data_IF_224995412728
#
_entry.id   IF_224995412728
#
_cell.length_a   1.000
_cell.length_b   1.000
_cell.length_c   1.000
_cell.angle_alpha   90.00
_cell.angle_beta   90.00
_cell.angle_gamma   90.00
#
_symmetry.space_group_name_H-M   'P 1'
#
loop_
_entity.id
_entity.type
_entity.pdbx_description
1 polymer ?
#
# COMPACT_ATOMS: atom_id res chain seq x y z
N UNK A 1 10.42 -25.79 4.39
CA UNK A 1 9.46 -25.19 4.41
C UNK A 1 9.01 -24.83 6.00
N UNK A 2 9.36 -23.66 6.18
CA UNK A 2 8.68 -22.84 7.52
C UNK A 2 6.76 -22.77 6.76
N UNK A 3 5.97 -23.07 7.96
CA UNK A 3 4.64 -22.72 7.85
C UNK A 3 4.45 -21.91 9.22
N UNK A 4 3.82 -20.80 8.42
CA UNK A 4 2.93 -19.45 9.35
C UNK A 4 1.78 -20.03 10.10
N UNK A 5 1.68 -20.21 11.14
CA UNK A 5 -0.04 -19.85 11.43
C UNK A 5 -0.07 -19.19 12.35
N UNK A 6 -1.43 -18.75 11.63
CA UNK A 6 -2.20 -17.23 12.18
C UNK A 6 -3.80 -17.35 12.17
N UNK A 7 -4.16 -16.83 13.13
CA UNK A 7 -5.73 -16.40 13.63
C UNK A 7 -6.19 -15.49 12.56
N UNK A 8 -6.91 -15.88 11.69
CA UNK A 8 -7.20 -14.92 10.57
C UNK A 8 -9.13 -14.66 10.95
N UNK A 9 -9.02 -13.47 11.04
CA UNK A 9 -10.59 -12.91 11.31
C UNK A 9 -11.04 -12.32 9.79
N UNK A 10 -12.48 -12.70 9.66
CA UNK A 10 -13.48 -12.21 8.35
C UNK A 10 -14.50 -11.91 9.45
N UNK A 11 -15.56 -10.95 7.93
CA UNK A 11 -16.29 -10.69 8.79
C UNK A 11 -17.76 -11.29 7.78
N UNK A 12 -18.99 -11.86 8.67
CA UNK A 12 -19.91 -12.62 7.85
C UNK A 12 -20.92 -11.22 8.03
N UNK A 13 -21.23 -10.57 6.58
CA UNK A 13 -21.70 -10.03 6.04
C UNK A 13 -23.14 -10.42 5.70
N UNK A 14 -23.95 -12.27 5.93
CA UNK A 14 -24.67 -12.12 5.29
C UNK A 14 -25.68 -12.68 6.66
N UNK A 15 -26.89 -12.14 6.73
CA UNK A 15 -27.64 -11.60 6.24
C UNK A 15 -27.47 -10.12 6.03
N UNK A 16 -27.87 -9.62 5.36
CA UNK A 16 -27.51 -8.01 4.47
C UNK A 16 -28.30 -7.79 5.81
N UNK A 17 -30.00 -8.02 6.10
CA UNK A 17 -30.11 -7.23 7.20
C UNK A 17 -30.14 -7.42 8.89
N UNK A 18 -29.06 -8.22 9.10
CA UNK A 18 -28.39 -8.46 9.89
C UNK A 18 -27.10 -9.51 10.45
N UNK A 19 -25.79 -8.02 10.12
CA UNK A 19 -24.52 -9.21 10.08
C UNK A 19 -24.19 -9.94 11.51
N UNK A 20 -23.95 -11.07 10.88
CA UNK A 20 -23.02 -12.05 11.70
C UNK A 20 -22.24 -11.81 12.89
N UNK A 21 -21.54 -10.41 12.61
CA UNK A 21 -20.36 -9.98 13.16
C UNK A 21 -19.04 -10.85 12.43
N UNK A 22 -18.18 -10.83 13.35
CA UNK A 22 -17.04 -11.67 12.94
C UNK A 22 -16.84 -13.31 13.53
N UNK A 23 -15.99 -13.83 12.99
CA UNK A 23 -15.47 -15.03 13.35
C UNK A 23 -13.81 -15.42 13.13
N UNK A 24 -13.30 -15.91 13.93
CA UNK A 24 -11.86 -16.59 13.15
C UNK A 24 -11.91 -17.84 12.54
N UNK A 25 -10.86 -18.03 11.90
CA UNK A 25 -10.28 -19.08 10.91
C UNK A 25 -8.53 -19.35 11.28
N UNK A 26 -8.15 -20.75 11.44
CA UNK A 26 -6.66 -21.01 11.50
C UNK A 26 -6.32 -20.84 10.06
N UNK A 27 -5.76 -20.00 9.76
CA UNK A 27 -4.41 -19.78 8.53
C UNK A 27 -3.18 -20.67 8.72
N UNK A 28 -3.02 -21.62 7.65
CA UNK A 28 -1.59 -22.26 7.57
C UNK A 28 -1.41 -21.65 6.57
N UNK A 29 0.39 -20.86 6.61
CA UNK A 29 0.90 -20.28 5.22
C UNK A 29 2.02 -21.14 5.05
N UNK A 30 2.18 -21.13 3.88
CA UNK A 30 3.62 -21.76 3.05
C UNK A 30 3.96 -20.59 3.08
N UNK A 31 5.43 -20.41 3.77
CA UNK A 31 5.99 -18.90 3.63
C UNK A 31 6.87 -19.16 2.65
N UNK A 32 7.37 -20.42 1.49
CA UNK A 32 8.10 -20.14 0.31
C UNK A 32 6.84 -19.84 -1.09
N UNK A 33 5.80 -20.16 -0.85
CA UNK A 33 4.88 -19.33 -1.78
C UNK A 33 3.93 -18.42 -1.28
N UNK A 34 4.74 -17.66 -0.40
CA UNK A 34 4.30 -16.19 0.28
C UNK A 34 5.06 -14.96 -0.04
N UNK A 35 4.38 -14.08 -0.61
CA UNK A 35 5.24 -12.55 -0.20
C UNK A 35 4.47 -11.37 0.42
N UNK A 36 4.80 -10.30 0.81
CA UNK A 36 4.63 -9.25 1.59
C UNK A 36 4.38 -8.33 0.97
N UNK A 37 2.97 -7.81 0.62
CA UNK A 37 2.63 -6.68 -0.42
C UNK A 37 2.24 -5.47 0.38
N UNK A 38 2.69 -4.49 0.24
CA UNK A 38 3.10 -3.31 1.04
C UNK A 38 2.08 -2.38 -0.69
N UNK A 39 0.74 -1.65 0.25
CA UNK A 39 -0.46 -1.05 -0.88
C UNK A 39 -0.39 0.18 -0.37
N UNK A 40 0.34 1.01 -1.42
CA UNK A 40 0.26 2.67 -1.24
C UNK A 40 0.30 2.95 0.52
N UNK A 41 1.52 2.66 1.26
CA UNK A 41 2.19 3.22 1.90
C UNK A 41 3.26 4.17 1.53
N UNK A 42 3.02 5.16 1.28
CA UNK A 42 3.70 6.65 0.58
C UNK A 42 3.44 7.79 2.09
N UNK A 43 4.16 8.81 2.04
CA UNK A 43 4.06 9.76 2.82
C UNK A 43 4.85 10.01 3.30
N UNK A 44 4.74 11.46 3.76
CA UNK A 44 6.10 11.52 5.00
C UNK A 44 5.95 11.75 6.55
N UNK A 45 5.03 10.56 6.59
CA UNK A 45 4.62 10.47 8.78
C UNK A 45 5.00 10.95 9.01
N UNK A 46 4.95 12.49 9.69
CA UNK A 46 5.91 13.57 10.72
C UNK A 46 5.97 12.75 11.52
N UNK A 47 6.43 12.31 12.39
CA UNK A 47 6.60 11.59 14.08
C UNK A 47 5.61 12.75 14.63
N UNK A 48 4.86 11.99 15.57
CA UNK A 48 3.82 12.56 16.24
C UNK A 48 4.34 14.14 17.02
N UNK A 49 3.73 14.83 16.34
CA UNK A 49 4.52 16.30 17.51
C UNK A 49 3.99 16.34 18.71
N UNK A 50 4.85 16.66 19.44
CA UNK A 50 5.36 17.00 20.50
C UNK A 50 4.14 18.06 20.89
N UNK A 51 2.95 17.75 21.39
CA UNK A 51 2.48 19.08 21.08
C UNK A 51 0.93 18.63 22.65
N UNK A 52 0.54 19.82 22.83
CA UNK A 52 -0.22 19.10 24.39
C UNK A 52 -1.52 18.30 23.68
N UNK A 53 -2.19 17.34 24.17
CA UNK A 53 -3.34 16.20 23.64
C UNK A 53 -4.07 16.76 23.49
N UNK A 54 -4.32 17.99 23.88
CA UNK A 54 -6.27 18.88 24.50
C UNK A 54 -6.41 20.01 23.04
N UNK A 55 -5.38 19.66 21.98
CA UNK A 55 -5.63 20.14 20.68
C UNK A 55 -6.72 20.00 19.92
N UNK A 56 -8.16 20.49 20.03
CA UNK A 56 -9.29 20.04 18.90
C UNK A 56 -8.57 19.68 17.44
N UNK A 57 -8.68 18.32 17.16
CA UNK A 57 -8.36 18.02 16.04
C UNK A 57 -8.41 17.59 14.95
N UNK A 58 -8.57 19.11 13.64
CA UNK A 58 -9.09 18.64 12.25
C UNK A 58 -9.30 17.42 12.27
N UNK A 59 -10.35 17.13 11.04
CA UNK A 59 -9.99 15.16 10.83
C UNK A 59 -8.96 15.02 10.02
N UNK A 60 -8.35 16.08 9.56
CA UNK A 60 -6.65 15.43 8.27
C UNK A 60 -5.79 15.22 9.69
N UNK A 61 -5.70 15.62 10.51
CA UNK A 61 -4.46 15.67 11.32
C UNK A 61 -4.72 14.59 12.19
N UNK A 62 -6.10 14.44 12.87
CA UNK A 62 -5.93 12.82 13.27
C UNK A 62 -5.65 11.71 12.36
N UNK A 63 -6.04 12.30 11.24
CA UNK A 63 -5.30 10.35 9.99
C UNK A 63 -4.30 10.79 10.38
N UNK A 64 -3.62 11.61 9.69
CA UNK A 64 -1.96 11.64 10.00
C UNK A 64 -1.17 11.13 11.13
N UNK A 65 -1.70 11.83 12.12
CA UNK A 65 -1.31 10.87 13.36
C UNK A 65 -1.29 9.23 13.68
N UNK A 66 -2.47 9.08 13.29
CA UNK A 66 -2.42 7.65 13.06
C UNK A 66 -1.59 7.09 12.31
N UNK A 67 -1.41 7.11 11.25
CA UNK A 67 -1.18 6.72 10.02
C UNK A 67 0.89 6.72 10.39
N UNK A 68 1.49 7.33 11.31
CA UNK A 68 2.76 6.96 11.72
C UNK A 68 3.02 5.79 12.46
N UNK A 69 1.99 5.98 13.84
CA UNK A 69 2.05 4.40 14.25
C UNK A 69 1.21 3.25 13.83
N UNK A 70 0.48 3.30 12.52
CA UNK A 70 0.48 2.29 11.73
C UNK A 70 1.13 1.72 10.73
N UNK A 71 2.09 2.51 10.50
CA UNK A 71 3.56 2.39 9.77
C UNK A 71 4.41 1.93 10.65
N UNK A 72 4.83 2.82 11.84
CA UNK A 72 6.12 2.52 12.22
C UNK A 72 6.07 1.20 13.42
N UNK A 73 4.65 1.08 13.52
CA UNK A 73 4.19 -0.14 15.03
C UNK A 73 3.50 -1.14 14.11
N UNK A 74 2.71 -1.23 13.16
CA UNK A 74 2.38 -2.00 12.96
C UNK A 74 2.93 -2.33 11.16
N UNK A 75 2.86 -1.83 10.77
CA UNK A 75 3.32 -2.17 8.83
C UNK A 75 4.79 -2.74 8.98
N UNK A 76 5.47 -1.70 9.56
CA UNK A 76 6.87 -2.14 9.44
C UNK A 76 7.59 -3.37 10.09
N UNK A 77 6.89 -3.53 11.28
CA UNK A 77 7.72 -4.95 11.83
C UNK A 77 6.74 -5.73 11.29
N UNK A 78 5.65 -5.82 10.22
CA UNK A 78 5.21 -6.82 9.58
C UNK A 78 5.91 -7.43 8.57
N UNK A 79 6.51 -6.40 7.89
CA UNK A 79 7.49 -6.38 6.85
C UNK A 79 8.84 -6.85 7.06
N UNK A 80 9.23 -6.83 8.28
CA UNK A 80 10.63 -6.81 8.80
C UNK A 80 10.62 -8.58 9.30
N UNK A 81 9.36 -9.10 10.00
CA UNK A 81 8.96 -10.53 10.41
C UNK A 81 8.79 -11.02 9.12
N UNK A 82 8.22 -10.98 7.74
CA UNK A 82 8.35 -11.48 6.79
C UNK A 82 9.48 -11.32 6.25
N UNK A 83 10.42 -11.02 6.14
CA UNK A 83 11.14 -10.30 5.52
C UNK A 83 12.03 -11.79 6.31
N UNK A 84 12.16 -11.37 7.74
CA UNK A 84 12.57 -12.90 8.35
C UNK A 84 12.60 -14.40 7.79
N UNK A 85 11.52 -14.12 8.25
CA UNK A 85 10.70 -16.08 6.78
C UNK A 85 10.97 -16.13 5.89
N UNK A 86 12.13 -15.45 5.26
CA UNK A 86 12.29 -15.24 3.71
C UNK A 86 11.50 -14.68 2.48
N UNK A 87 9.98 -14.25 3.04
CA UNK A 87 9.24 -13.87 1.89
C UNK A 87 9.63 -12.58 1.34
N UNK A 88 9.51 -12.73 0.05
CA UNK A 88 9.87 -11.11 -0.26
C UNK A 88 9.09 -10.62 -0.11
N UNK A 89 8.91 -8.84 -0.17
CA UNK A 89 8.56 -7.80 0.30
C UNK A 89 8.34 -7.27 -1.42
N UNK A 90 7.12 -6.50 -1.54
CA UNK A 90 6.85 -6.36 -3.11
C UNK A 90 5.62 -4.72 -2.57
N UNK A 91 6.10 -3.83 -3.15
CA UNK A 91 5.22 -2.38 -3.00
C UNK A 91 4.64 -2.05 -4.09
N UNK A 92 3.56 -1.98 -4.02
CA UNK A 92 2.66 -1.56 -4.86
C UNK A 92 2.11 -0.26 -4.36
N UNK A 93 2.70 0.69 -5.34
CA UNK A 93 2.70 2.38 -5.29
C UNK A 93 2.03 3.09 -6.42
N UNK A 94 1.20 3.86 -5.84
CA UNK A 94 0.98 5.05 -7.19
C UNK A 94 1.99 5.72 -8.27
N UNK A 95 1.67 5.68 -9.12
CA UNK A 95 2.34 6.24 -10.34
C UNK A 95 1.96 6.96 -11.58
N UNK A 96 2.81 7.54 -12.04
CA UNK A 96 1.95 8.32 -13.43
C UNK A 96 2.78 7.63 -14.85
N UNK A 97 2.31 6.83 -15.17
CA UNK A 97 2.65 6.48 -16.72
C UNK A 97 2.31 6.92 -17.43
N UNK A 98 2.96 7.09 -18.64
CA UNK A 98 2.65 8.08 -19.75
C UNK A 98 1.14 7.54 -20.50
N UNK A 99 0.26 7.66 -20.21
CA UNK A 99 -0.71 6.41 -20.69
C UNK A 99 -1.91 7.11 -20.46
N UNK A 100 -1.77 8.73 -20.74
CA UNK A 100 -2.66 9.93 -20.82
C UNK A 100 -3.44 9.89 -19.92
N UNK A 101 -3.36 9.65 -18.67
CA UNK A 101 -4.25 9.20 -17.34
C UNK A 101 -5.29 10.29 -17.17
N UNK A 102 -5.25 11.62 -17.59
CA UNK A 102 -6.59 12.49 -17.17
C UNK A 102 -7.77 12.31 -18.73
N UNK A 103 -7.35 11.58 -19.38
CA UNK A 103 -8.65 11.04 -20.39
C UNK A 103 -8.92 9.75 -20.13
N UNK A 104 -8.77 8.83 -18.78
CA UNK A 104 -9.56 8.14 -18.20
C UNK A 104 -10.96 8.26 -17.66
N UNK A 105 -11.73 7.57 -16.96
CA UNK A 105 -12.79 7.83 -16.42
C UNK A 105 -11.95 7.84 -14.95
N UNK A 106 -11.18 7.09 -14.88
CA UNK A 106 -10.53 6.65 -13.41
C UNK A 106 -9.67 8.34 -12.70
N UNK A 107 -9.04 8.90 -13.70
CA UNK A 107 -8.54 10.09 -13.46
C UNK A 107 -9.35 11.23 -13.51
N UNK A 108 -10.48 11.28 -14.16
CA UNK A 108 -10.96 12.11 -14.38
C UNK A 108 -11.99 12.19 -12.93
N UNK A 109 -11.96 11.00 -12.52
CA UNK A 109 -13.23 10.83 -11.55
C UNK A 109 -12.32 11.44 -10.43
N UNK A 110 -10.93 11.11 -10.07
CA UNK A 110 -9.85 10.94 -9.22
C UNK A 110 -9.76 12.57 -8.81
N UNK A 111 -9.74 13.61 -10.60
CA UNK A 111 -9.37 14.72 -10.65
C UNK A 111 -10.68 16.08 -9.88
N UNK A 112 -12.15 15.37 -10.27
CA UNK A 112 -13.11 15.59 -9.24
C UNK A 112 -13.06 15.62 -8.31
N UNK A 113 -12.54 14.70 -7.70
CA UNK A 113 -12.67 14.58 -6.08
C UNK A 113 -11.68 15.47 -5.27
N UNK A 114 -10.21 15.42 -6.03
CA UNK A 114 -9.27 16.05 -5.20
C UNK A 114 -8.95 17.12 -5.87
N UNK A 115 -9.14 17.89 -6.63
CA UNK A 115 -8.78 18.85 -7.58
C UNK A 115 -7.48 19.40 -8.03
N UNK A 116 -6.76 17.87 -8.58
CA UNK A 116 -5.70 17.92 -9.25
C UNK A 116 -5.83 16.49 -9.89
N UNK A 117 -4.60 16.61 -11.44
CA UNK A 117 -4.67 15.13 -12.14
C UNK A 117 -3.81 14.36 -11.26
N UNK A 118 -3.94 13.14 -11.84
CA UNK A 118 -2.77 11.96 -11.66
C UNK A 118 -1.77 12.31 -12.15
N UNK A 119 -1.25 12.86 -12.84
CA UNK A 119 -0.09 13.63 -13.34
C UNK A 119 0.68 14.63 -12.67
N UNK A 120 -0.13 15.20 -11.77
CA UNK A 120 0.30 15.58 -11.01
C UNK A 120 0.71 15.09 -9.78
N UNK A 121 -0.10 14.70 -9.24
CA UNK A 121 -0.14 13.63 -8.29
C UNK A 121 0.86 13.06 -7.67
N UNK A 122 0.80 11.67 -8.91
CA UNK A 122 1.84 10.74 -8.96
C UNK A 122 3.21 10.78 -9.71
N UNK A 123 3.63 11.99 -10.39
CA UNK A 123 4.76 12.10 -10.71
C UNK A 123 5.94 11.70 -9.57
N UNK A 124 6.84 11.51 -10.34
CA UNK A 124 7.93 11.31 -9.52
C UNK A 124 9.44 11.68 -10.37
N UNK A 125 10.39 11.80 -9.10
CA UNK A 125 11.88 12.49 -9.70
C UNK A 125 12.69 11.73 -9.81
N UNK A 126 12.68 10.66 -9.87
CA UNK A 126 13.76 9.64 -9.65
C UNK A 126 13.34 8.22 -11.07
N UNK A 127 12.42 8.64 -11.66
CA UNK A 127 11.92 7.73 -12.93
C UNK A 127 12.37 7.37 -14.35
N UNK A 128 12.43 6.89 -15.31
CA UNK A 128 12.29 7.13 -16.56
C UNK A 128 11.73 7.86 -17.35
N UNK A 129 11.71 9.13 -17.89
CA UNK A 129 10.74 9.81 -18.35
C UNK A 129 9.99 9.70 -19.73
N UNK A 130 10.60 8.58 -20.41
CA UNK A 130 9.95 7.81 -21.35
C UNK A 130 8.76 7.22 -20.99
N UNK A 131 8.69 6.60 -19.89
CA UNK A 131 7.83 5.42 -19.50
C UNK A 131 6.91 6.07 -18.52
N UNK A 132 7.65 7.41 -17.58
CA UNK A 132 6.77 7.92 -16.39
C UNK A 132 6.75 9.17 -16.54
N UNK A 133 5.59 9.82 -15.88
CA UNK A 133 5.78 11.84 -15.61
C UNK A 133 6.31 11.94 -14.62
N UNK A 134 7.54 12.66 -15.38
CA UNK A 134 8.46 13.35 -14.51
C UNK A 134 7.95 14.64 -13.33
N UNK A 135 8.25 14.78 -12.39
CA UNK A 135 7.87 15.79 -11.46
C UNK A 135 8.39 15.64 -10.02
N UNK A 136 8.13 16.62 -8.74
CA UNK A 136 8.50 16.66 -7.75
C UNK A 136 7.72 16.70 -6.90
N UNK A 137 6.39 16.03 -7.46
CA UNK A 137 5.65 15.82 -6.46
C UNK A 137 5.85 14.95 -5.07
N UNK A 138 5.62 15.28 -3.42
CA UNK A 138 5.95 14.93 -2.52
C UNK A 138 4.67 13.52 -1.98
N UNK A 139 3.67 13.77 -2.91
CA UNK A 139 2.70 12.87 -2.46
C UNK A 139 2.98 11.25 -2.54
N UNK A 140 3.78 10.81 -3.43
CA UNK A 140 4.07 9.62 -3.27
C UNK A 140 5.63 9.31 -2.74
N UNK A 141 5.73 10.21 -1.86
CA UNK A 141 7.27 9.94 -1.69
C UNK A 141 7.48 9.22 0.38
N UNK A 142 8.18 8.32 -0.19
CA UNK A 142 7.92 6.87 1.14
C UNK A 142 8.64 7.93 1.82
N UNK A 143 8.61 8.13 3.41
CA UNK A 143 9.15 8.14 4.38
C UNK A 143 10.62 7.32 4.63
N UNK A 144 11.23 7.09 5.10
CA UNK A 144 12.64 6.96 5.33
C UNK A 144 12.72 5.48 6.22
N UNK A 145 11.56 5.27 7.26
CA UNK A 145 11.00 4.38 8.08
C UNK A 145 10.34 3.01 7.63
N UNK A 146 9.91 3.33 6.06
CA UNK A 146 8.81 2.40 5.43
C UNK A 146 9.58 2.16 3.84
N UNK A 147 10.52 2.92 3.69
CA UNK A 147 10.66 3.19 2.03
C UNK A 147 11.77 1.84 1.38
N UNK A 148 11.14 1.55 0.38
CA UNK A 148 11.91 0.50 -0.65
C UNK A 148 13.33 0.33 -0.27
N UNK A 149 13.60 -1.43 0.44
CA UNK A 149 14.90 -2.06 0.30
C UNK A 149 15.83 -2.31 -0.74
N UNK A 150 16.92 -2.13 -1.16
CA UNK A 150 17.23 -2.43 -2.57
C UNK A 150 16.64 -3.85 -3.46
N UNK A 151 16.50 -4.44 -1.80
CA UNK A 151 16.44 -6.40 -2.52
C UNK A 151 14.72 -6.01 -2.77
N UNK A 152 13.96 -5.41 -2.27
CA UNK A 152 12.43 -5.37 -2.18
C UNK A 152 12.20 -5.14 -4.18
N UNK A 153 11.09 -5.64 -4.03
CA UNK A 153 10.34 -5.36 -5.26
C UNK A 153 9.22 -4.09 -5.47
N UNK A 154 9.36 -3.40 -6.46
CA UNK A 154 8.88 -2.46 -6.96
C UNK A 154 7.78 -2.10 -7.54
N UNK A 155 6.23 -1.88 -7.25
CA UNK A 155 5.35 -2.38 -8.36
C UNK A 155 4.73 -1.15 -8.99
N UNK A 156 4.63 0.07 -9.82
CA UNK A 156 4.28 1.28 -10.01
C UNK A 156 2.73 0.87 -10.60
N UNK A 157 1.46 1.53 -9.92
CA UNK A 157 0.36 1.11 -10.89
C UNK A 157 -0.43 2.63 -10.39
N UNK A 158 -1.62 2.89 -11.23
CA UNK A 158 -2.28 3.90 -11.55
C UNK A 158 -3.14 3.91 -11.00
N UNK A 159 -4.15 2.62 -10.68
CA UNK A 159 -5.47 2.34 -10.35
C UNK A 159 -5.26 2.09 -9.34
N UNK A 160 -6.61 1.25 -8.55
CA UNK A 160 -6.55 0.52 -7.04
C UNK A 160 -6.27 -0.90 -7.38
N UNK A 161 -6.61 -1.55 -8.47
CA UNK A 161 -5.84 -3.09 -8.48
C UNK A 161 -4.32 -2.96 -8.88
N UNK A 162 -3.27 -3.08 -7.74
CA UNK A 162 -1.85 -3.81 -8.54
C UNK A 162 -1.47 -4.29 -9.57
N UNK A 163 -2.36 -5.26 -9.90
CA UNK A 163 -2.24 -6.22 -11.22
C UNK A 163 -2.65 -5.58 -12.69
N UNK A 164 -3.60 -4.46 -12.22
CA UNK A 164 -4.44 -4.11 -13.81
C UNK A 164 -3.09 -3.16 -14.36
N UNK A 165 -2.80 -3.61 -15.58
CA UNK A 165 -1.45 -3.15 -16.13
C UNK A 165 -0.08 -2.58 -15.57
N UNK A 166 0.45 -3.87 -15.28
CA UNK A 166 1.72 -3.82 -14.35
C UNK A 166 1.89 -5.04 -14.35
N UNK A 167 3.45 -5.40 -14.26
CA UNK A 167 4.05 -6.50 -13.89
C UNK A 167 4.22 -7.66 -12.98
N UNK A 168 2.72 -7.31 -12.01
CA UNK A 168 2.35 -8.05 -10.62
C UNK A 168 2.48 -9.06 -11.13
N UNK A 169 1.69 -9.76 -11.68
CA UNK A 169 1.17 -11.24 -12.45
C UNK A 169 2.60 -11.86 -12.69
N UNK A 170 2.94 -11.25 -13.63
CA UNK A 170 4.58 -12.03 -14.10
C UNK A 170 5.31 -11.79 -12.79
N UNK A 171 5.46 -10.86 -11.90
CA UNK A 171 6.55 -10.72 -11.00
C UNK A 171 6.00 -12.36 -10.21
N UNK A 172 4.41 -12.40 -9.62
CA UNK A 172 4.13 -13.71 -8.53
C UNK A 172 4.33 -14.90 -9.06
N UNK A 173 4.56 -15.15 -10.70
CA UNK A 173 4.67 -16.59 -11.48
C UNK A 173 5.88 -16.46 -11.04
N UNK A 174 7.04 -15.62 -11.46
CA UNK A 174 8.69 -16.10 -11.54
C UNK A 174 8.89 -16.49 -9.82
N UNK A 175 8.19 -15.72 -9.37
CA UNK A 175 8.39 -16.09 -7.49
C UNK A 175 7.78 -17.23 -7.04
N UNK A 176 7.14 -17.77 -7.48
CA UNK A 176 6.29 -19.16 -6.90
C UNK A 176 5.49 -18.69 -6.39
N UNK A 177 5.46 -17.20 -5.99
CA UNK A 177 4.26 -16.64 -4.76
C UNK A 177 2.93 -17.52 -5.57
N UNK A 178 2.18 -17.72 -4.40
CA UNK A 178 0.63 -18.13 -4.70
C UNK A 178 -0.32 -17.02 -3.87
N UNK A 179 0.38 -16.71 -2.15
CA UNK A 179 -0.48 -15.90 -1.27
C UNK A 179 0.25 -15.44 -1.19
N UNK A 180 -0.71 -14.09 -1.15
CA UNK A 180 -0.36 -12.68 -0.91
C UNK A 180 -0.75 -12.38 0.43
N UNK A 181 0.29 -11.23 1.59
CA UNK A 181 -0.28 -10.81 3.16
C UNK A 181 -0.32 -9.36 2.55
N UNK A 182 -1.09 -8.65 2.43
CA UNK A 182 -1.42 -7.30 2.29
C UNK A 182 -1.33 -6.60 3.42
N UNK A 183 -0.49 -5.88 3.35
CA UNK A 183 -1.04 -4.13 4.16
C UNK A 183 -0.66 -3.13 3.93
N UNK A 184 -1.57 -1.79 4.29
CA UNK A 184 -1.51 -1.04 3.27
C UNK A 184 -2.79 0.29 3.95
N UNK A 185 -2.73 1.20 2.83
CA UNK A 185 -3.97 2.09 3.36
C UNK A 185 -5.00 2.20 1.95
N UNK A 186 -5.84 2.02 2.22
CA UNK A 186 -7.19 2.46 1.00
C UNK A 186 -8.09 4.18 1.26
N UNK A 187 -8.00 4.72 0.25
CA UNK A 187 -8.60 6.10 -0.26
C UNK A 187 -9.14 6.54 -1.22
#
# INVERSE_FOLDING_TARGET
MATLELKGRYYRLYPAEKYLGYTEEDLHIDTEECAFLIVDVYGQFPEAHEGPDDVEQTGLEYMFRNEYDIVANRIRPSKDAAKQLGMPAIYATNSAPRAALDRSWFGRQREMNVGQTLEELFCEDNIDPLEYVYGHSSYIKHAPIIAPEPDDYYIRKWVYSGFFDTRMDTLLRNLGVKTLICAGFAG
#
